data_IF_559312342001
#
_entry.id   IF_559312342001
#
_cell.length_a   1.000
_cell.length_b   1.000
_cell.length_c   1.000
_cell.angle_alpha   90.00
_cell.angle_beta   90.00
_cell.angle_gamma   90.00
#
_symmetry.space_group_name_H-M   'P 1'
#
loop_
_entity.id
_entity.type
_entity.pdbx_description
1 polymer ?
#
# COMPACT_ATOMS: atom_id res chain seq x y z
N UNK A 1 -0.11 -2.17 12.93
CA UNK A 1 0.06 -1.17 11.68
C UNK A 1 -1.08 -0.15 11.80
N UNK A 2 -1.06 1.10 11.74
CA UNK A 2 -2.36 2.12 11.06
C UNK A 2 -3.22 1.53 9.75
N UNK A 3 -2.08 1.55 8.60
CA UNK A 3 -2.52 0.94 7.64
C UNK A 3 -3.28 -0.36 7.37
N UNK A 4 -2.66 -1.34 8.42
CA UNK A 4 -3.47 -2.77 8.30
C UNK A 4 -4.60 -2.43 8.96
N UNK A 5 -5.14 -1.41 9.59
CA UNK A 5 -6.19 -1.54 9.96
C UNK A 5 -7.29 -0.96 9.15
N UNK A 6 -6.55 0.17 8.34
CA UNK A 6 -7.59 0.76 7.28
C UNK A 6 -7.76 -0.34 6.48
N UNK A 7 -7.02 -1.48 5.71
CA UNK A 7 -7.05 -1.86 4.91
C UNK A 7 -8.01 -3.26 5.41
N UNK A 8 -7.93 -3.81 6.81
CA UNK A 8 -8.99 -4.32 6.98
C UNK A 8 -10.39 -5.15 7.10
N UNK A 9 -10.58 -3.55 7.01
CA UNK A 9 -12.52 -3.33 7.02
C UNK A 9 -13.02 -2.37 5.71
N UNK A 10 -13.80 -2.73 4.79
CA UNK A 10 -14.08 -1.51 4.09
C UNK A 10 -14.63 -0.28 4.35
N UNK A 11 -15.06 0.06 5.61
CA UNK A 11 -15.93 1.01 6.44
C UNK A 11 -14.52 2.04 6.55
N UNK A 12 -14.91 3.31 6.73
CA UNK A 12 -14.00 4.47 6.72
C UNK A 12 -13.41 4.03 8.25
N UNK A 13 -12.66 4.48 8.96
CA UNK A 13 -12.21 4.59 10.38
C UNK A 13 -12.10 6.35 10.71
N UNK A 14 -12.44 6.70 12.34
CA UNK A 14 -12.03 7.77 12.43
C UNK A 14 -10.97 7.49 12.62
N UNK A 15 -10.13 8.34 13.92
CA UNK A 15 -9.07 8.40 14.64
C UNK A 15 -9.06 7.81 15.79
N UNK A 16 -10.91 7.87 16.49
CA UNK A 16 -10.76 6.80 17.61
C UNK A 16 -10.99 5.54 17.46
N UNK A 17 -11.64 5.01 16.38
CA UNK A 17 -11.76 4.24 15.93
C UNK A 17 -10.39 3.23 15.63
N UNK A 18 -9.17 4.20 15.32
CA UNK A 18 -7.96 3.17 14.80
C UNK A 18 -7.09 3.57 16.09
N UNK A 19 -7.84 3.95 16.90
CA UNK A 19 -6.88 3.89 18.50
C UNK A 19 -7.10 2.81 19.21
N UNK A 20 -8.40 2.49 18.86
CA UNK A 20 -9.18 1.40 19.75
C UNK A 20 -8.37 0.29 19.98
N UNK A 21 -8.55 -0.18 18.16
CA UNK A 21 -7.48 -1.15 17.89
C UNK A 21 -6.49 -1.65 17.87
N UNK A 22 -5.62 0.17 18.31
CA UNK A 22 -4.20 -0.41 18.50
C UNK A 22 -3.98 -0.42 20.01
N UNK A 23 -5.11 0.11 20.88
CA UNK A 23 -4.99 0.36 22.43
C UNK A 23 -4.50 -1.30 22.98
N UNK A 24 -4.88 -2.30 22.23
CA UNK A 24 -4.70 -3.49 22.92
C UNK A 24 -2.90 -3.95 22.59
N UNK A 25 -2.31 -3.60 22.04
CA UNK A 25 -0.92 -3.70 21.45
C UNK A 25 -0.07 -2.68 22.28
N UNK A 26 -0.85 -1.48 22.07
CA UNK A 26 -0.02 -0.40 22.06
C UNK A 26 -0.54 0.77 22.81
N UNK A 27 -0.24 1.57 23.78
CA UNK A 27 -1.19 2.38 24.44
C UNK A 27 -0.56 4.01 23.56
N UNK A 28 -1.35 4.53 22.86
CA UNK A 28 -1.01 5.60 21.90
C UNK A 28 -1.60 6.59 21.83
N UNK A 29 -1.08 8.02 22.52
CA UNK A 29 -2.05 9.08 22.45
C UNK A 29 -3.29 9.55 21.08
N UNK A 30 -4.84 9.79 21.54
CA UNK A 30 -5.29 10.51 20.02
C UNK A 30 -4.42 11.05 19.32
N UNK A 31 -3.61 12.20 19.83
CA UNK A 31 -3.14 12.92 18.80
C UNK A 31 -1.82 12.53 18.20
N UNK A 32 -1.14 11.47 18.73
CA UNK A 32 0.08 10.47 18.02
C UNK A 32 -0.89 9.75 16.59
N UNK A 33 -2.08 9.41 16.81
CA UNK A 33 -2.65 8.29 15.55
C UNK A 33 -3.17 9.68 15.06
N UNK A 34 -3.78 11.26 15.14
CA UNK A 34 -4.16 11.90 14.26
C UNK A 34 -3.00 12.26 13.33
N UNK A 35 -2.02 12.62 14.11
CA UNK A 35 -0.64 13.08 13.18
C UNK A 35 -0.30 11.93 12.55
N UNK A 36 -0.15 10.50 12.62
CA UNK A 36 0.18 9.26 11.54
C UNK A 36 -0.82 9.68 10.44
N UNK A 37 -2.43 9.49 10.81
CA UNK A 37 -3.36 9.61 9.60
C UNK A 37 -2.83 11.01 9.05
N UNK A 38 -2.62 12.06 9.50
CA UNK A 38 -2.80 13.43 9.05
C UNK A 38 -1.24 13.15 7.84
N UNK A 39 -0.40 12.93 7.97
CA UNK A 39 1.00 11.89 7.31
C UNK A 39 0.54 11.31 5.93
N UNK A 40 -0.46 10.20 6.62
CA UNK A 40 -0.58 9.49 5.55
C UNK A 40 -1.58 9.84 4.75
N UNK A 41 -2.58 10.79 4.83
CA UNK A 41 -2.96 11.96 3.87
C UNK A 41 -2.34 12.67 3.07
N UNK A 42 -1.44 13.29 3.82
CA UNK A 42 -0.65 14.18 2.38
C UNK A 42 0.45 13.53 1.85
N UNK A 43 0.97 12.38 2.38
CA UNK A 43 1.23 11.45 1.14
C UNK A 43 0.64 10.69 0.21
N UNK A 44 -1.06 10.85 0.66
CA UNK A 44 -1.96 10.28 -0.82
C UNK A 44 -2.15 8.97 -0.44
N UNK A 45 -1.64 8.25 0.39
CA UNK A 45 -2.05 6.48 1.37
C UNK A 45 -3.41 6.67 1.53
N UNK A 46 -4.20 7.76 1.67
CA UNK A 46 -5.56 7.56 2.85
C UNK A 46 -6.09 8.96 1.81
N UNK A 47 -7.78 8.71 2.16
CA UNK A 47 -8.62 10.01 1.62
C UNK A 47 -9.09 10.09 3.17
N UNK A 48 -9.53 11.12 3.21
CA UNK A 48 -10.75 11.51 4.20
C UNK A 48 -11.87 12.34 4.32
N UNK A 49 -12.76 12.24 4.81
CA UNK A 49 -14.07 12.94 4.68
C UNK A 49 -14.63 13.43 5.70
N UNK A 50 -15.24 14.56 5.83
CA UNK A 50 -15.75 15.26 7.51
C UNK A 50 -17.25 14.45 7.36
N UNK A 51 -17.36 13.95 8.37
CA UNK A 51 -18.35 13.43 8.86
C UNK A 51 -19.13 14.12 10.69
N UNK A 52 -20.00 15.02 10.03
CA UNK A 52 -19.91 15.68 11.04
C UNK A 52 -18.84 16.46 11.93
N UNK A 53 -18.06 16.03 13.04
CA UNK A 53 -17.22 17.16 13.21
C UNK A 53 -15.71 16.50 13.32
N UNK A 54 -15.66 15.24 12.88
CA UNK A 54 -14.93 14.02 12.65
C UNK A 54 -14.24 13.92 10.94
N UNK A 55 -13.15 13.74 11.21
CA UNK A 55 -12.66 12.65 9.69
C UNK A 55 -12.67 11.44 9.77
N UNK A 56 -13.63 10.80 8.64
CA UNK A 56 -13.48 9.67 8.66
C UNK A 56 -12.20 9.10 7.38
N UNK A 57 -11.27 8.02 7.80
CA UNK A 57 -10.01 7.26 6.67
C UNK A 57 -10.70 6.77 5.92
N UNK A 58 -10.32 5.99 4.85
CA UNK A 58 -10.01 5.21 4.03
C UNK A 58 -9.12 5.35 3.24
N UNK A 59 -8.09 4.05 2.78
CA UNK A 59 -6.77 3.29 2.37
C UNK A 59 -8.03 4.33 0.68
N UNK A 60 -6.58 4.84 -0.35
CA UNK A 60 -6.94 5.50 -1.11
C UNK A 60 -6.31 4.42 -2.34
N UNK A 61 -5.82 3.06 -1.78
CA UNK A 61 -5.61 2.10 -2.87
C UNK A 61 -5.46 1.02 -1.77
N UNK A 62 -5.32 -0.08 -2.73
CA UNK A 62 -4.94 -1.44 -2.37
C UNK A 62 -3.52 -1.47 -1.22
N UNK A 63 -3.59 -2.62 -0.67
CA UNK A 63 -2.46 -3.09 0.09
C UNK A 63 -1.45 -3.34 -0.94
N UNK A 64 -2.18 -3.88 -2.13
CA UNK A 64 -1.39 -4.62 -3.50
C UNK A 64 -0.51 -3.77 -4.41
N UNK A 65 -2.08 -2.67 -4.71
CA UNK A 65 -1.33 -1.56 -5.33
C UNK A 65 -0.32 -0.52 -4.75
N UNK A 66 -0.49 -0.93 -3.67
CA UNK A 66 0.96 -0.09 -2.79
C UNK A 66 2.03 -0.20 -2.63
N UNK A 67 1.93 -1.73 -1.92
CA UNK A 67 3.40 -2.83 -2.04
C UNK A 67 3.99 -2.65 -3.61
N UNK A 68 2.92 -2.68 -4.75
CA UNK A 68 3.66 -2.71 -6.33
C UNK A 68 4.19 -0.59 -6.81
N UNK A 69 4.07 0.17 -6.17
CA UNK A 69 4.13 1.25 -5.96
C UNK A 69 5.61 1.40 -5.30
N UNK A 70 5.95 0.73 -4.08
CA UNK A 70 6.90 0.67 -3.43
C UNK A 70 8.12 0.25 -4.01
N UNK A 71 7.79 -1.38 -4.45
CA UNK A 71 9.05 -1.87 -5.62
C UNK A 71 9.02 -1.25 -6.77
N UNK A 72 8.45 -0.71 -7.32
CA UNK A 72 8.41 0.79 -8.79
C UNK A 72 9.55 1.68 -8.10
N UNK A 73 9.41 2.17 -7.01
CA UNK A 73 10.44 3.40 -6.43
C UNK A 73 11.54 3.24 -5.86
N UNK A 74 11.41 1.70 -5.64
CA UNK A 74 12.50 0.87 -4.95
C UNK A 74 13.97 0.55 -6.19
N UNK A 75 12.82 0.37 -7.48
CA UNK A 75 13.98 -0.24 -8.85
C UNK A 75 14.11 1.16 -9.23
N UNK A 76 13.79 2.45 -9.02
CA UNK A 76 13.64 3.45 -10.14
C UNK A 76 14.85 4.63 -8.99
N UNK A 77 15.28 3.86 -7.69
CA UNK A 77 16.34 4.68 -7.23
C UNK A 77 17.65 3.84 -6.87
N UNK A 78 17.50 2.74 -7.21
CA UNK A 78 18.34 1.52 -7.24
C UNK A 78 19.88 2.07 -8.09
N UNK A 79 19.55 2.73 -9.44
CA UNK A 79 20.65 3.33 -10.07
C UNK A 79 21.01 2.02 -10.89
N UNK A 80 20.59 0.82 -11.08
CA UNK A 80 20.76 -0.13 -12.26
C UNK A 80 19.56 -1.08 -12.06
N UNK A 81 18.63 -0.88 -12.86
CA UNK A 81 17.38 -1.78 -12.65
C UNK A 81 17.62 -2.96 -13.41
N UNK A 82 18.46 -2.43 -14.59
CA UNK A 82 18.44 -3.67 -15.05
C UNK A 82 19.24 -4.99 -14.38
N UNK A 83 20.19 -4.82 -13.71
CA UNK A 83 21.31 -5.72 -12.45
C UNK A 83 20.40 -5.91 -11.73
N UNK A 84 19.65 -4.93 -11.04
CA UNK A 84 18.56 -5.29 -9.88
C UNK A 84 17.66 -6.42 -10.17
N UNK A 85 17.03 -6.42 -11.53
CA UNK A 85 15.88 -7.35 -12.27
C UNK A 85 16.70 -8.62 -11.95
N UNK A 86 17.97 -9.00 -12.81
CA UNK A 86 18.18 -10.15 -12.87
C UNK A 86 18.57 -10.75 -11.25
N UNK A 87 19.01 -10.19 -10.47
CA UNK A 87 19.76 -10.55 -9.19
C UNK A 87 17.92 -11.18 -8.96
N UNK A 88 17.26 -10.39 -8.71
CA UNK A 88 15.58 -10.40 -8.09
C UNK A 88 15.20 -11.90 -8.70
N UNK A 89 15.05 -12.01 -10.24
CA UNK A 89 14.30 -12.85 -11.07
C UNK A 89 15.09 -14.09 -10.31
N UNK A 90 16.42 -14.78 -9.65
CA UNK A 90 16.96 -15.32 -9.62
C UNK A 90 16.56 -15.89 -8.25
N UNK A 91 15.72 -15.03 -7.00
CA UNK A 91 14.97 -14.93 -6.02
C UNK A 91 13.82 -15.42 -5.80
N UNK A 92 13.14 -15.24 -7.14
CA UNK A 92 11.84 -16.01 -6.93
C UNK A 92 11.30 -16.95 -7.25
N UNK A 93 10.30 -17.90 -6.67
CA UNK A 93 10.06 -19.15 -6.43
C UNK A 93 9.15 -19.59 -8.05
N UNK A 94 9.13 -20.76 -8.27
CA UNK A 94 8.08 -21.31 -9.61
C UNK A 94 7.45 -20.46 -9.55
N UNK A 95 6.23 -20.51 -8.55
CA UNK A 95 5.02 -19.89 -8.22
C UNK A 95 4.96 -18.53 -9.33
N UNK A 96 5.73 -17.91 -8.04
CA UNK A 96 6.05 -16.28 -8.17
C UNK A 96 6.62 -16.00 -10.02
N UNK A 97 7.46 -17.04 -10.64
CA UNK A 97 7.75 -16.82 -12.06
C UNK A 97 6.29 -17.52 -12.73
N UNK A 98 5.77 -18.04 -12.43
CA UNK A 98 4.58 -18.53 -12.80
C UNK A 98 3.82 -17.53 -13.50
N UNK A 99 3.57 -16.67 -12.13
CA UNK A 99 2.58 -15.37 -12.26
C UNK A 99 3.19 -13.99 -13.03
N UNK A 100 4.45 -14.02 -12.81
CA UNK A 100 5.03 -13.00 -13.60
C UNK A 100 4.90 -13.72 -15.27
N UNK A 101 5.34 -14.55 -15.55
CA UNK A 101 5.16 -14.95 -16.80
C UNK A 101 3.52 -14.44 -17.34
N UNK A 102 2.76 -15.28 -16.72
CA UNK A 102 1.56 -14.70 -17.25
C UNK A 102 1.20 -13.52 -17.54
N UNK A 103 1.49 -12.58 -16.47
CA UNK A 103 0.81 -11.19 -16.59
C UNK A 103 1.77 -10.38 -17.55
N UNK A 104 2.88 -10.89 -18.25
CA UNK A 104 3.70 -10.20 -18.89
C UNK A 104 3.55 -10.71 -20.47
N UNK A 105 3.33 -12.21 -20.48
CA UNK A 105 2.54 -12.12 -21.72
C UNK A 105 1.05 -11.91 -21.99
N UNK A 106 0.01 -11.76 -21.05
CA UNK A 106 -1.19 -10.81 -21.36
C UNK A 106 -0.85 -9.49 -21.93
N UNK A 107 0.49 -8.74 -21.61
CA UNK A 107 0.58 -7.44 -22.31
C UNK A 107 0.11 -7.49 -23.82
N UNK A 108 -0.72 -7.14 -24.22
CA UNK A 108 -1.36 -6.43 -25.12
C UNK A 108 -0.90 -6.35 -26.50
N UNK A 109 -1.21 -6.79 -26.05
CA UNK A 109 -1.04 -6.85 -26.83
C UNK A 109 -1.15 -6.42 -27.82
N UNK A 110 -0.69 -5.88 -27.31
CA UNK A 110 -1.13 -5.64 -27.54
C UNK A 110 -0.52 -5.35 -28.12
N UNK A 111 -0.12 -5.19 -27.73
CA UNK A 111 0.06 -5.80 -28.18
C UNK A 111 0.43 -5.90 -28.52
N UNK A 112 0.31 -6.40 -28.28
CA UNK A 112 1.26 -6.91 -28.97
C UNK A 112 1.40 -7.24 -29.23
N UNK A 113 1.38 -7.29 -29.55
CA UNK A 113 1.47 -7.61 -30.13
C UNK A 113 1.59 -7.96 -31.20
N UNK A 114 1.81 -7.40 -31.09
CA UNK A 114 1.74 -6.96 -31.55
C UNK A 114 2.17 -6.97 -32.73
#
# INVERSE_FOLDING_TARGET
MVMDILWSSPRPHRVRDVLEELTPQRKLAYTTVMTVLDNLHRKGWVQREMDGRAYHYQPSATREEVTARALRDLLDASGDVETVLLHFARSVSERESAVLRDALGEAPDGADRR
#
